data_IF_189384844280
#
_entry.id   IF_189384844280
#
_cell.length_a   1.000
_cell.length_b   1.000
_cell.length_c   1.000
_cell.angle_alpha   90.00
_cell.angle_beta   90.00
_cell.angle_gamma   90.00
#
_symmetry.space_group_name_H-M   'P 1'
#
loop_
_entity.id
_entity.type
_entity.pdbx_description
1 polymer ?
#
# COMPACT_ATOMS: atom_id res chain seq x y z
N UNK A 1 60.49 -31.93 18.17
CA UNK A 1 60.11 -32.12 16.73
C UNK A 1 58.56 -32.24 17.24
N UNK A 2 58.37 -31.12 16.06
CA UNK A 2 56.65 -30.44 16.71
C UNK A 2 56.08 -30.79 15.24
N UNK A 3 54.79 -31.46 14.69
CA UNK A 3 54.83 -31.46 13.15
C UNK A 3 53.80 -30.35 13.08
N UNK A 4 54.27 -29.77 11.54
CA UNK A 4 53.28 -28.60 11.23
C UNK A 4 51.90 -29.07 10.73
N UNK A 5 52.06 -30.12 10.53
CA UNK A 5 50.68 -30.70 9.63
C UNK A 5 49.48 -30.45 9.97
N UNK A 6 49.56 -30.47 11.96
CA UNK A 6 48.07 -30.71 12.39
C UNK A 6 47.61 -29.21 12.54
N UNK A 7 48.07 -28.12 12.48
CA UNK A 7 47.20 -26.57 12.98
C UNK A 7 46.65 -26.18 11.37
N UNK A 8 46.88 -26.28 10.02
CA UNK A 8 46.45 -26.56 8.99
C UNK A 8 44.92 -26.83 8.89
N UNK A 9 44.18 -27.71 9.47
CA UNK A 9 42.99 -28.68 9.11
C UNK A 9 41.95 -27.83 9.93
N UNK A 10 42.37 -27.22 10.80
CA UNK A 10 41.36 -26.22 12.09
C UNK A 10 41.26 -25.11 11.12
N UNK A 11 41.98 -24.14 10.75
CA UNK A 11 42.06 -23.08 9.73
C UNK A 11 40.81 -23.03 8.95
N UNK A 12 41.15 -24.49 8.02
CA UNK A 12 40.38 -24.67 6.37
C UNK A 12 38.81 -24.77 6.94
N UNK A 13 37.93 -25.19 8.10
CA UNK A 13 36.93 -25.54 8.56
C UNK A 13 36.32 -24.40 8.70
N UNK A 14 36.89 -23.10 9.09
CA UNK A 14 35.84 -22.10 10.23
C UNK A 14 35.47 -21.09 9.10
N UNK A 15 36.35 -21.19 7.48
CA UNK A 15 35.84 -19.99 6.48
C UNK A 15 34.76 -20.92 5.97
N UNK A 16 34.57 -21.83 6.00
CA UNK A 16 32.90 -22.76 4.81
C UNK A 16 31.69 -21.98 6.23
N UNK A 17 31.83 -21.75 6.79
CA UNK A 17 30.55 -21.38 8.24
C UNK A 17 30.13 -19.78 7.26
N UNK A 18 29.70 -19.82 6.26
CA UNK A 18 28.69 -18.90 5.46
C UNK A 18 27.70 -18.86 6.78
N UNK A 19 27.24 -17.45 7.74
CA UNK A 19 25.87 -17.25 8.01
C UNK A 19 24.62 -17.77 7.12
N UNK A 20 23.91 -19.15 7.32
CA UNK A 20 22.95 -18.56 5.93
C UNK A 20 22.01 -18.04 7.12
N UNK A 21 21.99 -16.91 6.45
CA UNK A 21 21.15 -15.67 6.52
C UNK A 21 20.26 -16.14 5.57
N UNK A 22 19.18 -17.11 5.86
CA UNK A 22 17.91 -17.39 5.89
C UNK A 22 17.04 -16.05 5.57
N UNK A 23 17.18 -15.36 4.59
CA UNK A 23 16.51 -14.23 4.32
C UNK A 23 14.68 -14.69 4.39
N UNK A 24 14.00 -14.84 5.46
CA UNK A 24 12.78 -15.61 5.83
C UNK A 24 11.96 -14.87 4.52
N UNK A 25 11.58 -15.88 3.87
CA UNK A 25 10.75 -15.57 2.73
C UNK A 25 9.33 -15.81 3.11
N UNK A 26 8.97 -14.13 3.57
CA UNK A 26 7.97 -14.57 3.76
C UNK A 26 6.29 -15.16 2.92
N UNK A 27 5.82 -15.42 2.59
CA UNK A 27 4.73 -16.01 1.86
C UNK A 27 4.39 -15.47 0.87
N UNK A 28 4.74 -15.39 -0.72
CA UNK A 28 4.94 -14.87 -2.05
C UNK A 28 3.36 -14.25 -1.43
N UNK A 29 3.60 -12.79 -1.77
CA UNK A 29 2.46 -12.25 -1.70
C UNK A 29 1.69 -12.61 -3.58
N UNK A 30 0.04 -12.54 -3.25
CA UNK A 30 -0.35 -13.22 -4.30
C UNK A 30 -1.69 -11.98 -4.99
N UNK A 31 -1.85 -11.06 -4.35
CA UNK A 31 -2.74 -10.35 -4.22
C UNK A 31 -2.54 -9.05 -3.59
N UNK A 32 -2.93 -7.74 -4.04
CA UNK A 32 -3.15 -6.72 -3.32
C UNK A 32 -4.34 -6.57 -2.65
N UNK A 33 -4.68 -5.91 -1.51
CA UNK A 33 -5.80 -5.38 -1.02
C UNK A 33 -5.69 -3.94 -0.63
N UNK A 34 -6.36 -2.98 -1.10
CA UNK A 34 -6.06 -1.53 -0.70
C UNK A 34 -7.36 -0.74 -0.05
N UNK A 35 -6.58 -0.14 0.81
CA UNK A 35 -7.79 0.64 1.59
C UNK A 35 -7.07 2.11 1.30
N UNK A 36 -8.12 3.13 1.45
CA UNK A 36 -7.56 4.35 1.58
C UNK A 36 -8.72 5.18 0.94
N UNK A 37 -7.72 6.92 0.76
CA UNK A 37 -8.47 7.51 -0.12
C UNK A 37 -8.54 7.88 -1.73
N UNK A 38 -8.70 8.99 -2.46
CA UNK A 38 -8.59 9.19 -3.85
C UNK A 38 -7.44 8.95 -4.22
N UNK A 39 -6.32 8.88 -3.60
CA UNK A 39 -5.16 8.37 -4.39
C UNK A 39 -4.88 7.13 -4.63
N UNK A 40 -5.63 6.33 -3.63
CA UNK A 40 -5.74 4.72 -3.78
C UNK A 40 -7.16 4.23 -4.99
N UNK A 41 -8.41 5.20 -5.20
CA UNK A 41 -9.39 4.96 -5.02
C UNK A 41 -9.82 4.31 -6.13
N UNK A 42 -8.76 4.24 -7.14
CA UNK A 42 -9.58 4.19 -8.78
C UNK A 42 -10.11 5.03 -9.30
N UNK A 43 -10.71 5.74 -9.02
CA UNK A 43 -12.00 7.21 -9.67
C UNK A 43 -13.32 7.45 -8.45
N UNK A 44 -13.33 6.25 -7.68
CA UNK A 44 -14.80 6.08 -6.68
C UNK A 44 -14.02 7.21 -5.76
N UNK A 45 -15.54 8.06 -5.83
CA UNK A 45 -15.70 9.22 -4.76
C UNK A 45 -15.25 10.48 -5.23
N UNK A 46 -14.70 11.32 -4.63
CA UNK A 46 -14.25 12.33 -4.63
C UNK A 46 -13.09 12.82 -5.52
N UNK A 47 -12.98 13.40 -6.67
CA UNK A 47 -11.45 13.89 -7.04
C UNK A 47 -11.04 12.50 -7.66
N UNK A 48 -9.76 12.78 -8.98
CA UNK A 48 -9.71 12.22 -9.62
C UNK A 48 -8.29 11.50 -8.86
N UNK A 49 -8.25 10.38 -9.38
CA UNK A 49 -7.72 8.98 -9.28
C UNK A 49 -6.68 8.02 -9.93
N UNK A 50 -6.12 9.14 -10.60
CA UNK A 50 -4.97 8.92 -11.71
C UNK A 50 -4.15 9.33 -11.51
N UNK A 51 -2.72 8.19 -12.04
CA UNK A 51 -1.54 8.62 -12.38
C UNK A 51 -1.62 9.77 -13.49
N UNK A 52 -0.16 10.16 -13.68
CA UNK A 52 0.30 11.21 -14.65
C UNK A 52 -0.19 10.94 -15.80
N UNK A 53 -0.52 12.11 -16.59
CA UNK A 53 -0.94 11.65 -18.04
C UNK A 53 0.06 10.98 -18.67
N UNK A 54 -0.14 9.63 -19.83
CA UNK A 54 0.93 8.77 -20.56
C UNK A 54 1.62 9.96 -21.36
N UNK A 55 2.91 10.00 -20.91
CA UNK A 55 3.87 10.37 -22.29
C UNK A 55 4.86 9.53 -22.57
N UNK A 56 5.90 9.99 -23.59
CA UNK A 56 7.23 9.27 -24.57
C UNK A 56 7.78 9.29 -23.51
N UNK A 57 8.25 10.44 -22.15
CA UNK A 57 8.91 10.34 -21.22
C UNK A 57 8.57 9.37 -19.69
N UNK A 58 7.65 9.10 -19.91
CA UNK A 58 7.30 7.81 -18.94
C UNK A 58 6.77 6.67 -19.50
N UNK A 59 7.15 6.48 -20.20
CA UNK A 59 7.27 5.04 -21.58
C UNK A 59 5.92 4.34 -21.70
N UNK A 60 4.76 5.70 -21.34
CA UNK A 60 3.35 5.91 -21.87
C UNK A 60 2.84 5.07 -21.29
N UNK A 61 3.32 4.94 -19.70
CA UNK A 61 2.66 4.10 -18.68
C UNK A 61 1.38 4.55 -18.45
N UNK A 62 0.15 3.93 -17.87
CA UNK A 62 -1.14 3.92 -18.34
C UNK A 62 -1.85 5.30 -16.73
N UNK A 63 -2.87 5.60 -16.93
CA UNK A 63 -3.71 6.78 -16.12
C UNK A 63 -4.07 5.81 -14.51
N UNK A 64 -3.45 5.33 -13.74
CA UNK A 64 -3.84 4.25 -13.19
C UNK A 64 -2.85 4.89 -11.70
N UNK A 65 -3.65 4.93 -10.81
CA UNK A 65 -3.48 5.13 -9.39
C UNK A 65 -1.94 4.46 -9.10
N UNK A 66 -1.26 5.28 -7.96
CA UNK A 66 -0.30 4.32 -7.75
C UNK A 66 -0.30 2.81 -7.28
N UNK A 67 -1.28 2.46 -6.68
CA UNK A 67 -1.79 1.28 -6.29
C UNK A 67 -2.09 0.37 -7.08
N UNK A 68 -2.87 0.58 -8.44
CA UNK A 68 -2.84 0.00 -9.49
C UNK A 68 -1.35 -0.42 -10.61
N UNK A 69 -0.87 0.76 -10.49
CA UNK A 69 0.67 0.35 -10.65
C UNK A 69 1.28 -0.42 -10.16
N UNK A 70 1.42 -0.51 -8.70
CA UNK A 70 2.11 -1.27 -8.11
C UNK A 70 1.78 -2.59 -8.09
N UNK A 71 0.33 -2.82 -7.97
CA UNK A 71 -0.12 -4.06 -8.39
C UNK A 71 0.44 -4.66 -9.91
N UNK A 72 0.38 -3.94 -11.08
CA UNK A 72 0.74 -4.91 -11.92
C UNK A 72 2.23 -4.90 -12.31
N UNK A 73 3.44 -4.13 -11.77
CA UNK A 73 4.67 -4.07 -11.37
C UNK A 73 5.05 -5.10 -10.68
N UNK A 74 4.35 -5.27 -9.71
CA UNK A 74 4.49 -6.47 -8.91
C UNK A 74 3.80 -7.71 -9.15
N UNK A 75 3.21 -7.82 -10.36
CA UNK A 75 2.33 -8.87 -11.13
C UNK A 75 1.33 -9.53 -10.06
N UNK A 76 0.77 -8.86 -9.55
CA UNK A 76 -0.25 -9.02 -8.58
C UNK A 76 -1.75 -8.92 -8.89
N UNK A 77 -1.80 -8.93 -10.15
CA UNK A 77 -2.65 -8.84 -10.82
C UNK A 77 -3.74 -8.11 -11.21
N UNK A 78 -4.98 -7.47 -11.62
CA UNK A 78 -5.49 -5.79 -11.86
C UNK A 78 -6.29 -5.76 -10.23
N UNK A 79 -6.06 -4.56 -9.99
CA UNK A 79 -6.76 -4.03 -8.83
C UNK A 79 -8.40 -3.88 -9.29
N UNK A 80 -9.22 -4.16 -8.79
CA UNK A 80 -10.91 -4.08 -8.92
C UNK A 80 -11.29 -3.67 -7.94
N UNK A 81 -12.70 -2.63 -7.99
CA UNK A 81 -13.44 -2.11 -6.93
C UNK A 81 -14.00 -3.36 -6.02
N UNK A 82 -14.71 -3.29 -5.00
CA UNK A 82 -14.89 -4.27 -4.06
C UNK A 82 -16.11 -4.39 -4.29
N UNK A 83 -16.91 -3.55 -4.74
CA UNK A 83 -18.46 -3.42 -5.41
C UNK A 83 -18.56 -4.03 -6.49
N UNK A 84 -17.08 -4.65 -7.26
CA UNK A 84 -17.44 -4.71 -8.45
C UNK A 84 -16.86 -6.48 -8.30
N UNK A 85 -16.87 -6.97 -6.86
CA UNK A 85 -16.40 -8.25 -6.51
C UNK A 85 -14.70 -7.92 -6.50
N UNK A 86 -14.10 -7.12 -6.51
CA UNK A 86 -12.37 -6.99 -6.27
C UNK A 86 -11.96 -6.59 -4.83
N UNK A 87 -10.65 -6.02 -4.62
CA UNK A 87 -9.89 -5.94 -3.72
C UNK A 87 -9.32 -4.91 -3.43
N UNK A 88 -10.13 -3.49 -4.32
CA UNK A 88 -9.83 -1.73 -3.84
C UNK A 88 -11.40 -1.46 -2.84
N UNK A 89 -11.03 -1.47 -1.73
CA UNK A 89 -11.57 -0.74 -0.98
C UNK A 89 -11.63 0.78 -0.59
N UNK A 90 -10.62 1.59 -1.48
CA UNK A 90 -10.08 2.62 -1.43
C UNK A 90 -11.43 3.49 -1.54
N UNK A 91 -11.63 5.00 -1.09
CA UNK A 91 -13.18 5.34 -1.24
C UNK A 91 -12.43 7.26 -1.41
N UNK A 92 -12.65 7.82 -2.55
CA UNK A 92 -12.37 9.59 -2.96
C UNK A 92 -13.09 10.27 -1.40
N UNK A 93 -12.30 11.30 -0.88
CA UNK A 93 -12.80 11.92 0.46
C UNK A 93 -12.62 11.20 1.60
N UNK A 94 -12.67 10.06 1.71
CA UNK A 94 -12.49 9.66 2.71
C UNK A 94 -11.27 10.37 3.48
N UNK A 95 -11.69 10.29 5.29
CA UNK A 95 -10.44 10.21 5.98
C UNK A 95 -9.89 9.45 6.43
N UNK A 96 -8.41 9.53 7.55
CA UNK A 96 -8.56 8.40 8.62
C UNK A 96 -9.53 7.79 9.12
N UNK A 97 -10.22 8.48 9.75
CA UNK A 97 -11.58 7.86 10.98
C UNK A 97 -12.56 6.52 9.95
N UNK A 98 -12.91 7.15 8.75
CA UNK A 98 -13.35 5.85 7.66
C UNK A 98 -12.77 4.77 6.69
N UNK A 99 -11.68 5.04 7.96
CA UNK A 99 -10.96 3.64 7.40
C UNK A 99 -11.48 2.31 8.00
N UNK A 100 -12.05 2.50 9.37
CA UNK A 100 -12.45 1.59 9.65
C UNK A 100 -13.26 0.44 8.98
N UNK A 101 -14.55 1.59 8.44
CA UNK A 101 -15.62 1.04 7.77
C UNK A 101 -14.98 0.03 6.67
N UNK A 102 -13.95 0.88 5.53
CA UNK A 102 -13.15 0.04 4.77
C UNK A 102 -12.91 -1.31 4.89
N UNK A 103 -12.07 -1.31 6.22
CA UNK A 103 -11.17 -2.54 6.52
C UNK A 103 -12.63 -3.51 7.50
N UNK A 104 -13.55 -3.03 7.55
CA UNK A 104 -14.68 -4.24 8.01
C UNK A 104 -14.94 -4.59 7.05
N UNK A 105 -15.77 -3.49 6.10
CA UNK A 105 -15.79 -4.05 4.39
C UNK A 105 -15.40 -5.22 3.86
N UNK A 106 -14.23 -5.36 4.16
CA UNK A 106 -13.28 -6.19 3.84
C UNK A 106 -13.84 -7.95 4.49
N UNK A 107 -13.10 -7.49 6.13
CA UNK A 107 -13.27 -8.48 6.75
C UNK A 107 -14.57 -9.10 7.13
N UNK A 108 -15.73 -8.39 6.46
CA UNK A 108 -16.94 -9.43 6.50
C UNK A 108 -16.90 -9.84 4.74
N UNK A 109 -16.42 -9.44 4.08
CA UNK A 109 -16.68 -10.52 2.72
C UNK A 109 -15.27 -11.54 2.99
N UNK A 110 -14.82 -11.66 3.84
CA UNK A 110 -13.44 -12.47 3.82
C UNK A 110 -13.76 -13.01 5.36
N UNK A 111 -14.84 -13.93 6.17
CA UNK A 111 -14.65 -14.46 6.88
C UNK A 111 -14.30 -13.55 8.85
N UNK A 112 -14.20 -12.57 7.93
CA UNK A 112 -13.83 -11.65 9.50
C UNK A 112 -12.01 -11.87 9.55
N UNK A 113 -11.50 -12.49 8.38
CA UNK A 113 -10.02 -12.51 8.64
C UNK A 113 -9.34 -11.92 7.29
N UNK A 114 -8.34 -11.27 7.67
CA UNK A 114 -7.01 -10.97 6.91
C UNK A 114 -6.58 -12.26 6.15
N UNK A 115 -6.44 -11.68 4.69
CA UNK A 115 -5.65 -12.58 3.99
C UNK A 115 -3.93 -12.96 4.16
N UNK A 116 -3.59 -13.80 4.82
CA UNK A 116 -2.44 -14.08 4.64
C UNK A 116 -1.15 -14.36 4.01
N UNK A 117 -1.97 -13.89 2.42
CA UNK A 117 -0.98 -13.81 1.12
C UNK A 117 -1.36 -12.87 0.35
N UNK A 118 -1.94 -11.98 1.03
CA UNK A 118 -2.13 -10.64 0.55
C UNK A 118 -1.12 -9.28 0.36
N UNK A 119 -0.39 -8.37 -0.06
CA UNK A 119 -0.25 -7.33 0.35
C UNK A 119 -1.24 -6.64 0.75
N UNK A 120 -1.78 -6.02 1.93
CA UNK A 120 -2.65 -5.06 2.43
C UNK A 120 -1.82 -3.45 2.32
N UNK A 121 -2.39 -2.60 1.45
CA UNK A 121 -1.88 -1.09 1.51
C UNK A 121 -3.07 -0.28 1.80
N UNK A 122 -2.27 0.68 2.75
CA UNK A 122 -3.09 1.73 3.13
C UNK A 122 -2.48 3.39 3.08
N UNK A 123 -3.72 3.92 2.69
CA UNK A 123 -2.81 5.34 1.82
C UNK A 123 -4.36 6.24 2.47
N UNK A 124 -4.02 7.13 3.23
CA UNK A 124 -5.24 8.22 3.91
C UNK A 124 -4.79 9.47 4.92
N UNK A 125 -5.18 10.24 5.09
CA UNK A 125 -5.02 11.44 5.87
C UNK A 125 -4.62 13.01 5.32
N UNK A 126 -5.26 12.92 3.74
CA UNK A 126 -5.15 13.85 3.10
C UNK A 126 -6.34 14.97 3.06
N UNK A 127 -7.39 14.40 3.75
CA UNK A 127 -8.48 14.73 3.73
C UNK A 127 -8.85 15.12 4.68
N UNK A 128 -8.49 14.68 5.88
CA UNK A 128 -8.48 15.05 7.81
C UNK A 128 -7.88 16.71 7.28
N UNK A 129 -6.65 16.74 6.95
CA UNK A 129 -6.30 18.24 6.75
C UNK A 129 -7.06 19.14 5.49
N UNK A 130 -7.27 18.74 4.64
CA UNK A 130 -8.04 19.40 3.67
C UNK A 130 -10.09 20.42 4.60
N UNK A 131 -10.52 18.62 5.21
CA UNK A 131 -11.45 18.88 5.65
C UNK A 131 -11.55 20.03 6.98
N UNK A 132 -10.22 19.85 8.09
CA UNK A 132 -10.13 21.10 8.74
C UNK A 132 -9.68 22.50 8.35
N UNK A 133 -8.78 22.59 7.51
CA UNK A 133 -8.55 23.68 6.80
C UNK A 133 -9.79 24.36 6.37
N UNK A 134 -10.68 23.56 5.72
CA UNK A 134 -12.14 24.32 5.10
C UNK A 134 -13.13 24.96 5.82
N UNK A 135 -13.01 24.05 6.92
CA UNK A 135 -13.74 24.60 8.19
C UNK A 135 -13.46 25.73 8.91
N UNK A 136 -12.00 25.63 9.50
CA UNK A 136 -11.51 26.72 9.32
C UNK A 136 -11.37 28.16 8.48
N UNK A 137 -11.81 27.85 7.13
CA UNK A 137 -12.17 29.24 6.51
C UNK A 137 -13.71 29.47 6.51
N UNK A 138 -14.40 28.64 6.63
CA UNK A 138 -15.70 28.52 6.80
C UNK A 138 -15.72 29.27 8.24
N UNK A 139 -15.56 28.76 9.14
CA UNK A 139 -15.41 29.71 10.71
C UNK A 139 -15.21 31.41 10.55
N UNK A 140 -13.76 31.58 9.78
CA UNK A 140 -13.52 33.06 9.52
C UNK A 140 -14.60 33.90 8.90
N UNK A 141 -15.31 33.04 7.96
CA UNK A 141 -16.35 33.98 6.82
C UNK A 141 -17.13 34.29 7.52
N UNK A 142 -17.81 33.31 8.54
CA UNK A 142 -19.20 33.55 9.67
C UNK A 142 -18.94 34.32 10.56
N UNK A 143 -17.62 35.09 11.15
CA UNK A 143 -16.94 35.74 12.18
C UNK A 143 -17.40 37.41 11.40
N UNK A 144 -16.66 37.51 9.88
CA UNK A 144 -16.86 39.01 9.34
C UNK A 144 -18.12 38.89 8.54
N UNK A 145 -19.12 38.51 8.56
CA UNK A 145 -20.58 38.36 7.75
C UNK A 145 -21.71 38.69 8.92
N UNK A 146 -21.46 38.32 9.77
CA UNK A 146 -22.49 39.07 11.48
C UNK A 146 -22.40 40.33 11.48
N UNK A 147 -23.73 41.37 11.73
CA UNK A 147 -23.62 42.43 11.52
C UNK A 147 -23.86 42.97 12.84
#
# INVERSE_FOLDING_TARGET
>A
MIHPFRISVLLLACLLAKPACTAATGPACTHIVAFGDSLSSGGWGDGPSTGPEPTAHNGGFPRLTWVEQLSQNASLGVLVRWQEGGANYAVGGTTTGDLAVQVERYLAAHDGKASPTALHTLWSGSNDFTHRLRNRRKRKASWILKP
#
